data_IF_287531308093
#
_entry.id   IF_287531308093
#
_cell.length_a   1.000
_cell.length_b   1.000
_cell.length_c   1.000
_cell.angle_alpha   90.00
_cell.angle_beta   90.00
_cell.angle_gamma   90.00
#
_symmetry.space_group_name_H-M   'P 1'
#
loop_
_entity.id
_entity.type
_entity.pdbx_description
1 polymer ?
#
# COMPACT_ATOMS: atom_id res chain seq x y z
N UNK A 1 6.72 10.59 -9.46
CA UNK A 1 6.14 9.48 -8.68
C UNK A 1 4.84 9.42 -7.58
N UNK A 2 3.64 9.05 -7.72
CA UNK A 2 2.42 9.42 -7.35
C UNK A 2 1.92 8.29 -6.14
N UNK A 3 1.95 8.64 -4.57
CA UNK A 3 1.95 7.51 -4.15
C UNK A 3 0.62 7.99 -3.18
N UNK A 4 0.04 6.69 -3.06
CA UNK A 4 -1.45 6.50 -2.23
C UNK A 4 -1.32 5.96 -0.98
N UNK A 5 -1.67 6.96 0.39
CA UNK A 5 -1.54 6.70 1.56
C UNK A 5 -2.86 5.80 2.10
N UNK A 6 -2.69 5.23 3.10
CA UNK A 6 -3.66 4.68 3.64
C UNK A 6 -4.61 3.34 2.93
N UNK A 7 -5.19 2.54 4.32
CA UNK A 7 -5.54 1.60 4.15
C UNK A 7 -6.60 1.52 3.05
N UNK A 8 -7.79 2.11 3.22
CA UNK A 8 -8.84 2.24 2.12
C UNK A 8 -8.53 2.74 1.06
N UNK A 9 -7.77 4.19 0.85
CA UNK A 9 -7.02 4.77 -0.56
C UNK A 9 -6.56 3.65 -1.57
N UNK A 10 -5.35 2.77 -0.73
CA UNK A 10 -5.11 1.78 -1.25
C UNK A 10 -5.76 0.67 -1.81
N UNK A 11 -6.54 0.43 -0.66
CA UNK A 11 -7.74 -1.35 -1.19
C UNK A 11 -8.50 -0.96 -2.18
N UNK A 12 -9.19 0.76 -2.18
CA UNK A 12 -10.14 0.78 -3.45
C UNK A 12 -9.29 0.85 -4.56
N UNK A 13 -8.13 1.67 -4.93
CA UNK A 13 -7.34 1.36 -5.74
C UNK A 13 -6.82 0.50 -6.57
N UNK A 14 -6.56 -0.60 -5.85
CA UNK A 14 -6.52 -2.00 -6.14
C UNK A 14 -7.57 -2.53 -7.17
N UNK A 15 -8.77 -2.30 -5.90
CA UNK A 15 -10.06 -3.30 -6.48
C UNK A 15 -10.65 -2.24 -7.83
N UNK A 16 -10.34 -1.06 -8.16
CA UNK A 16 -10.53 -0.36 -9.11
C UNK A 16 -10.06 -0.84 -10.33
N UNK A 17 -8.70 -1.04 -10.49
CA UNK A 17 -7.41 -1.49 -11.62
C UNK A 17 -7.89 -0.32 -12.16
N UNK A 18 -7.83 0.65 -12.04
CA UNK A 18 -8.24 2.35 -12.80
C UNK A 18 -6.25 2.85 -12.96
N UNK A 19 -5.87 2.08 -12.09
CA UNK A 19 -4.14 3.09 -12.01
C UNK A 19 -3.44 1.57 -12.00
N UNK A 20 -1.93 2.30 -12.44
CA UNK A 20 -1.13 1.27 -12.12
C UNK A 20 -0.07 1.51 -11.24
N UNK A 21 0.07 0.73 -10.35
CA UNK A 21 0.08 0.22 -9.10
C UNK A 21 1.12 -0.76 -9.23
N UNK A 22 2.39 -0.37 -8.64
CA UNK A 22 3.49 -0.94 -9.31
C UNK A 22 4.31 -1.38 -8.14
N UNK A 23 3.96 -1.21 -6.75
CA UNK A 23 4.04 -2.19 -5.44
C UNK A 23 3.35 -1.71 -4.35
N UNK A 24 2.77 -2.22 -3.70
CA UNK A 24 1.96 -1.91 -2.27
C UNK A 24 3.44 -2.04 -1.19
N UNK A 25 3.35 -1.56 -0.50
CA UNK A 25 4.45 -1.41 0.83
C UNK A 25 3.08 -1.41 2.32
N UNK A 26 3.76 -2.27 3.01
CA UNK A 26 2.86 -2.65 4.61
C UNK A 26 3.59 -2.84 5.53
N UNK A 27 3.90 -2.40 6.24
CA UNK A 27 4.53 -1.85 7.94
C UNK A 27 4.84 -2.98 8.04
N UNK A 28 6.29 -3.51 8.59
CA UNK A 28 6.43 -5.03 9.48
C UNK A 28 5.68 -5.56 10.09
N UNK A 29 5.14 -4.77 10.98
CA UNK A 29 4.30 -4.55 12.39
C UNK A 29 3.18 -4.62 12.21
N UNK A 30 2.94 -4.40 11.12
CA UNK A 30 1.06 -4.12 11.14
C UNK A 30 0.79 -5.97 10.85
N UNK A 31 -0.13 -6.30 12.13
CA UNK A 31 -0.83 -7.27 12.07
C UNK A 31 -1.53 -7.73 11.08
N UNK A 32 -1.26 -9.28 10.44
CA UNK A 32 -1.76 -10.07 9.29
C UNK A 32 -3.27 -9.98 9.06
N UNK A 33 -3.83 -10.10 10.27
CA UNK A 33 -5.48 -9.62 10.14
C UNK A 33 -5.92 -8.25 9.65
N UNK A 34 -5.37 -7.05 9.66
CA UNK A 34 -5.67 -5.82 9.76
C UNK A 34 -4.77 -5.57 8.11
N UNK A 35 -3.63 -6.18 7.81
CA UNK A 35 -3.17 -6.22 6.09
C UNK A 35 -3.75 -7.35 5.40
N UNK A 36 -4.36 -8.30 5.61
CA UNK A 36 -4.81 -9.17 4.82
C UNK A 36 -6.23 -8.92 4.06
N UNK A 37 -6.78 -8.20 4.11
CA UNK A 37 -7.50 -7.59 2.26
C UNK A 37 -6.77 -6.71 1.70
N UNK A 38 -5.66 -6.15 2.04
CA UNK A 38 -4.65 -5.49 0.98
C UNK A 38 -4.18 -6.46 0.07
N UNK A 39 -3.39 -7.65 1.14
CA UNK A 39 -3.07 -8.94 0.79
C UNK A 39 -3.06 -9.42 -0.56
N UNK A 40 -4.76 -9.69 0.08
CA UNK A 40 -5.68 -10.26 -1.09
C UNK A 40 -6.17 -9.79 -2.44
N UNK A 41 -5.92 -8.43 -2.45
CA UNK A 41 -6.53 -7.75 -3.27
C UNK A 41 -5.58 -7.13 -4.00
N UNK A 42 -4.27 -7.25 -3.87
CA UNK A 42 -2.51 -7.38 -4.21
C UNK A 42 -2.11 -8.28 -5.28
N UNK A 43 -2.56 -9.31 -4.66
CA UNK A 43 -2.55 -10.46 -5.08
C UNK A 43 -3.35 -10.84 -6.26
N UNK A 44 -4.63 -10.68 -6.45
CA UNK A 44 -5.81 -10.66 -7.48
C UNK A 44 -5.32 -9.70 -8.43
N UNK A 45 -5.01 -8.09 -8.12
CA UNK A 45 -4.36 -7.42 -8.90
C UNK A 45 -2.80 -7.42 -9.73
N UNK A 46 -2.58 -8.46 -9.39
CA UNK A 46 -1.20 -9.05 -9.59
C UNK A 46 -0.11 -8.17 -9.30
N UNK A 47 -0.04 -7.46 -8.47
CA UNK A 47 1.05 -6.22 -8.03
C UNK A 47 1.57 -6.87 -6.72
N UNK A 48 2.83 -6.58 -6.59
CA UNK A 48 3.98 -7.10 -5.76
C UNK A 48 3.52 -6.17 -4.56
N UNK A 49 3.46 -7.36 -3.86
CA UNK A 49 3.77 -6.62 -1.84
C UNK A 49 4.89 -6.39 -1.66
N UNK A 50 5.38 -5.96 -0.60
CA UNK A 50 6.78 -5.81 0.33
C UNK A 50 6.53 -5.02 1.57
N UNK A 51 7.42 -5.72 2.47
CA UNK A 51 7.22 -5.60 4.08
C UNK A 51 8.71 -4.25 3.84
N UNK A 52 7.31 -3.18 4.92
CA UNK A 52 8.09 -1.78 5.05
C UNK A 52 8.68 -1.80 6.21
N UNK A 53 9.94 -1.14 6.94
CA UNK A 53 9.71 -0.20 8.30
C UNK A 53 9.33 0.89 8.28
N UNK A 54 8.98 1.69 9.29
CA UNK A 54 8.13 2.35 9.86
C UNK A 54 8.89 3.80 9.11
N UNK A 55 10.36 3.87 9.18
CA UNK A 55 10.89 4.58 8.55
C UNK A 55 10.88 4.91 7.46
N UNK A 56 11.41 4.05 6.60
CA UNK A 56 10.79 3.94 5.05
C UNK A 56 9.75 4.22 4.53
N UNK A 57 8.45 4.02 5.18
CA UNK A 57 7.03 4.19 4.80
C UNK A 57 6.62 6.01 5.49
N UNK A 58 7.40 6.39 6.06
CA UNK A 58 7.76 7.99 6.74
C UNK A 58 8.43 8.72 5.74
N UNK A 59 9.71 7.59 5.40
CA UNK A 59 10.16 8.94 4.00
C UNK A 59 9.59 9.13 2.96
N UNK A 60 8.51 8.32 2.73
CA UNK A 60 7.56 7.56 1.38
C UNK A 60 6.23 8.50 1.73
N UNK A 61 6.01 8.69 2.45
CA UNK A 61 4.58 9.32 3.03
C UNK A 61 4.72 10.93 3.03
N UNK A 62 3.95 11.74 2.23
CA UNK A 62 3.62 13.06 2.34
C UNK A 62 2.85 13.41 3.73
N UNK A 63 1.98 12.48 4.28
CA UNK A 63 1.40 13.00 5.57
C UNK A 63 1.63 11.79 6.62
N UNK A 64 1.40 12.57 7.97
CA UNK A 64 2.01 12.06 8.95
C UNK A 64 0.91 10.56 9.20
N UNK A 65 0.06 10.22 8.72
CA UNK A 65 -0.91 9.05 8.81
C UNK A 65 -1.00 8.37 7.84
N UNK A 66 -0.34 7.16 6.88
CA UNK A 66 -0.45 6.56 6.23
C UNK A 66 -0.92 4.94 6.61
N UNK A 67 -1.17 4.72 7.74
CA UNK A 67 -1.59 4.04 8.41
C UNK A 67 -1.08 2.57 7.98
N UNK A 68 0.19 2.67 8.02
CA UNK A 68 1.33 1.73 7.73
C UNK A 68 1.05 0.62 6.38
N UNK A 69 -0.08 1.37 5.47
CA UNK A 69 0.27 1.25 4.18
C UNK A 69 0.41 2.47 3.06
N UNK A 70 1.33 1.83 1.89
CA UNK A 70 1.63 3.20 0.72
C UNK A 70 1.64 2.17 -0.19
N UNK A 71 0.97 2.90 -1.24
CA UNK A 71 1.38 2.46 -2.68
C UNK A 71 1.85 3.50 -3.77
N UNK A 72 2.66 2.91 -4.69
CA UNK A 72 3.29 3.48 -5.26
C UNK A 72 3.06 3.56 -6.63
N UNK A 73 2.75 4.55 -7.36
CA UNK A 73 1.88 4.61 -8.79
C UNK A 73 2.67 5.33 -9.94
N UNK A 74 2.23 4.79 -10.92
CA UNK A 74 3.01 5.41 -12.54
C UNK A 74 2.25 6.64 -12.08
N UNK A 75 2.62 7.56 -12.79
CA UNK A 75 2.35 8.72 -13.41
C UNK A 75 0.51 8.37 -14.41
#
# INVERSE_FOLDING_TARGET
MIHMEGRVSVLAALLARKRRIQVVLVKHDLPAVKAQDILDAAAAAGVPVRRADSAELAAMAHGASHGGVIAVCSP
#
